data_IF_914870855022
#
_entry.id   IF_914870855022
#
_cell.length_a   1.000
_cell.length_b   1.000
_cell.length_c   1.000
_cell.angle_alpha   90.00
_cell.angle_beta   90.00
_cell.angle_gamma   90.00
#
_symmetry.space_group_name_H-M   'P 1'
#
loop_
_entity.id
_entity.type
_entity.pdbx_description
1 polymer ?
#
# COMPACT_ATOMS: atom_id res chain seq x y z
N UNK A 1 11.52 -31.45 -16.91
CA UNK A 1 12.37 -31.26 -18.20
C UNK A 1 12.30 -29.55 -18.47
N UNK A 2 13.58 -29.52 -19.22
CA UNK A 2 14.30 -27.90 -19.32
C UNK A 2 14.67 -27.56 -20.72
N UNK A 3 13.26 -25.88 -20.84
CA UNK A 3 13.47 -25.76 -22.35
C UNK A 3 14.51 -24.57 -22.31
N UNK A 4 15.17 -25.09 -23.53
CA UNK A 4 16.33 -24.06 -24.10
C UNK A 4 16.22 -23.25 -25.95
N UNK A 5 16.38 -22.37 -26.03
CA UNK A 5 15.92 -21.95 -26.64
C UNK A 5 16.96 -21.83 -27.61
N UNK A 6 18.52 -22.05 -27.54
CA UNK A 6 19.35 -22.29 -28.63
C UNK A 6 20.22 -23.40 -28.12
N UNK A 7 21.31 -23.68 -28.40
CA UNK A 7 22.44 -24.49 -28.25
C UNK A 7 23.32 -23.90 -27.24
N UNK A 8 23.61 -22.36 -27.12
CA UNK A 8 24.31 -21.87 -26.14
C UNK A 8 23.72 -22.12 -24.84
N UNK A 9 22.56 -21.53 -24.43
CA UNK A 9 21.54 -21.65 -23.34
C UNK A 9 22.11 -23.31 -22.83
N UNK A 10 21.84 -24.48 -23.40
CA UNK A 10 21.69 -26.10 -23.50
C UNK A 10 23.27 -25.57 -22.18
N UNK A 11 24.64 -25.25 -23.39
CA UNK A 11 25.64 -25.44 -23.16
C UNK A 11 25.99 -25.15 -22.02
N UNK A 12 25.52 -23.68 -21.63
CA UNK A 12 25.70 -22.88 -20.08
C UNK A 12 25.24 -24.10 -19.27
N UNK A 13 24.15 -24.40 -19.48
CA UNK A 13 23.39 -25.21 -18.47
C UNK A 13 23.93 -26.55 -17.70
N UNK A 14 24.19 -26.73 -18.96
CA UNK A 14 25.15 -28.49 -18.62
C UNK A 14 26.47 -27.96 -18.05
N UNK A 15 27.18 -26.70 -18.46
CA UNK A 15 28.18 -26.75 -17.72
C UNK A 15 27.91 -25.85 -16.37
N UNK A 16 27.06 -25.95 -15.46
CA UNK A 16 26.30 -25.41 -14.55
C UNK A 16 26.83 -23.81 -14.22
N UNK A 17 26.89 -22.85 -15.38
CA UNK A 17 26.71 -21.63 -15.53
C UNK A 17 25.61 -20.95 -14.73
N UNK A 18 25.85 -20.09 -13.68
CA UNK A 18 24.78 -19.78 -13.34
C UNK A 18 24.12 -18.18 -13.77
N UNK A 19 23.04 -18.15 -14.58
CA UNK A 19 22.40 -17.55 -15.67
C UNK A 19 22.59 -15.64 -14.70
N UNK A 20 22.36 -15.62 -13.29
CA UNK A 20 22.69 -14.49 -12.80
C UNK A 20 23.96 -13.85 -12.97
N UNK A 21 24.86 -14.26 -13.73
CA UNK A 21 26.26 -14.08 -13.71
C UNK A 21 26.68 -13.63 -14.85
N UNK A 22 25.86 -14.07 -16.49
CA UNK A 22 26.01 -14.01 -17.32
C UNK A 22 25.19 -12.88 -17.70
N UNK A 23 25.95 -11.30 -17.95
CA UNK A 23 25.71 -10.35 -18.32
C UNK A 23 24.41 -10.04 -18.97
N UNK A 24 24.03 -11.02 -20.05
CA UNK A 24 23.45 -10.78 -21.09
C UNK A 24 21.57 -11.32 -21.14
N UNK A 25 21.73 -12.42 -20.19
CA UNK A 25 20.57 -13.12 -19.51
C UNK A 25 19.11 -11.99 -18.77
N UNK A 26 18.52 -12.46 -18.65
CA UNK A 26 16.82 -11.58 -18.29
C UNK A 26 17.59 -11.82 -16.63
N UNK A 27 17.62 -12.63 -16.16
CA UNK A 27 18.26 -13.29 -14.79
C UNK A 27 19.33 -12.15 -14.23
N UNK A 28 20.00 -12.11 -14.91
CA UNK A 28 21.89 -10.74 -14.99
C UNK A 28 20.95 -9.42 -14.68
N UNK A 29 20.30 -9.06 -15.87
CA UNK A 29 19.50 -7.97 -15.52
C UNK A 29 18.62 -7.33 -14.94
N UNK A 30 17.38 -8.20 -14.45
CA UNK A 30 16.44 -8.15 -12.87
C UNK A 30 17.50 -7.96 -12.21
N UNK A 31 18.33 -8.51 -11.33
CA UNK A 31 19.06 -8.86 -10.76
C UNK A 31 20.08 -7.01 -10.50
N UNK A 32 20.25 -6.48 -11.74
CA UNK A 32 21.65 -5.54 -11.65
C UNK A 32 20.30 -4.15 -12.14
N UNK A 33 19.33 -4.42 -11.63
CA UNK A 33 17.94 -3.17 -12.75
C UNK A 33 18.27 -2.54 -13.80
N UNK A 34 18.74 -3.50 -14.93
CA UNK A 34 18.59 -3.26 -16.22
C UNK A 34 17.71 -3.54 -17.22
N UNK A 35 16.31 -3.73 -16.28
CA UNK A 35 15.04 -3.83 -16.73
C UNK A 35 14.24 -3.11 -15.88
N UNK A 36 14.04 -1.72 -15.81
CA UNK A 36 13.44 -0.98 -14.96
C UNK A 36 11.79 -0.17 -15.58
N UNK A 37 11.66 -0.96 -16.45
CA UNK A 37 10.68 -0.04 -17.75
C UNK A 37 9.46 -1.07 -16.98
N UNK A 38 9.71 -1.95 -16.36
CA UNK A 38 8.20 -2.89 -16.12
C UNK A 38 7.52 -3.32 -14.58
N UNK A 39 8.79 -3.19 -13.71
CA UNK A 39 8.54 -3.70 -12.17
C UNK A 39 8.14 -2.45 -11.23
N UNK A 40 8.38 -1.14 -12.01
CA UNK A 40 7.98 0.20 -11.27
C UNK A 40 6.76 0.30 -10.32
N UNK A 41 5.38 -0.20 -10.82
CA UNK A 41 4.33 0.23 -10.25
C UNK A 41 5.14 -0.71 -8.40
N UNK A 42 5.04 0.30 -8.27
CA UNK A 42 5.37 -0.20 -6.56
C UNK A 42 3.92 0.24 -6.14
N UNK A 43 3.34 -1.19 -5.52
CA UNK A 43 2.26 -1.58 -5.19
C UNK A 43 1.88 -0.40 -3.90
N UNK A 44 1.44 0.74 -4.12
CA UNK A 44 1.43 1.77 -2.84
C UNK A 44 0.60 1.64 -2.47
N UNK A 45 0.83 0.67 -0.60
CA UNK A 45 0.14 0.10 0.16
C UNK A 45 -1.61 1.44 0.98
N UNK A 46 -2.32 0.83 0.24
CA UNK A 46 -3.28 1.68 0.13
C UNK A 46 -3.41 1.72 2.01
N UNK A 47 -3.24 2.69 2.83
CA UNK A 47 -4.17 3.26 3.92
C UNK A 47 -5.62 3.58 3.79
N UNK A 48 -5.93 2.42 4.75
CA UNK A 48 -7.33 2.94 5.03
C UNK A 48 -7.91 3.40 6.35
N UNK A 49 -8.01 4.74 6.55
CA UNK A 49 -8.70 5.87 7.39
C UNK A 49 -9.79 4.90 7.86
N UNK A 50 -9.93 3.74 9.31
CA UNK A 50 -11.23 3.64 9.45
C UNK A 50 -12.02 4.70 10.33
N UNK A 51 -13.13 5.02 9.82
CA UNK A 51 -13.30 6.56 11.15
C UNK A 51 -14.40 6.06 12.27
N UNK A 52 -13.58 6.14 13.15
CA UNK A 52 -13.74 5.95 14.20
C UNK A 52 -15.00 6.52 14.90
N UNK A 53 -16.22 6.05 14.82
CA UNK A 53 -17.35 6.34 15.16
C UNK A 53 -17.71 5.34 15.98
N UNK A 54 -17.84 5.30 17.10
CA UNK A 54 -18.36 4.62 18.06
C UNK A 54 -19.26 4.60 18.93
N UNK A 55 -20.02 3.53 19.12
CA UNK A 55 -20.83 4.63 20.73
C UNK A 55 -19.99 4.08 21.73
N UNK A 56 -20.19 4.88 22.84
CA UNK A 56 -18.87 5.08 24.35
C UNK A 56 -20.80 4.69 25.21
N UNK A 57 -19.87 4.10 26.51
CA UNK A 57 -20.82 3.72 27.59
C UNK A 57 -21.55 5.27 28.39
N UNK A 58 -22.98 5.16 28.08
CA UNK A 58 -23.36 6.56 28.42
C UNK A 58 -24.13 7.53 27.50
N UNK A 59 -23.38 7.01 26.15
CA UNK A 59 -23.62 7.84 24.78
C UNK A 59 -23.85 6.92 23.48
N UNK A 60 -24.82 6.79 23.04
CA UNK A 60 -25.42 6.55 21.67
C UNK A 60 -24.47 7.47 20.62
N UNK A 61 -24.13 6.30 19.38
CA UNK A 61 -23.58 6.87 17.87
C UNK A 61 -24.26 8.11 17.70
N UNK A 62 -25.58 7.85 17.52
CA UNK A 62 -26.58 9.17 17.05
C UNK A 62 -26.64 10.46 18.03
N UNK A 63 -26.31 10.22 19.61
CA UNK A 63 -26.24 10.95 20.35
C UNK A 63 -24.61 11.97 20.07
N UNK A 64 -23.98 11.42 19.62
CA UNK A 64 -22.46 11.76 19.87
C UNK A 64 -22.08 12.64 18.44
N UNK A 65 -23.14 11.91 17.01
CA UNK A 65 -23.33 12.36 16.06
C UNK A 65 -24.04 13.74 16.04
N UNK A 66 -25.32 14.12 16.63
CA UNK A 66 -25.62 15.42 16.66
C UNK A 66 -25.38 16.34 17.10
N UNK A 67 -24.87 15.83 18.52
CA UNK A 67 -23.73 17.14 19.24
C UNK A 67 -22.78 17.73 18.50
N UNK A 68 -22.01 16.50 18.17
CA UNK A 68 -20.86 16.86 16.51
C UNK A 68 -20.82 17.96 15.44
N UNK A 69 -22.08 17.79 14.92
CA UNK A 69 -22.74 18.25 13.66
C UNK A 69 -24.05 19.60 14.12
N UNK A 70 -24.04 19.76 15.44
CA UNK A 70 -24.50 21.13 15.97
C UNK A 70 -23.58 22.08 15.39
N UNK A 71 -24.12 23.26 14.91
CA UNK A 71 -23.13 24.80 14.47
C UNK A 71 -23.03 24.90 15.51
N UNK A 72 -21.67 25.83 15.52
CA UNK A 72 -20.88 26.56 16.67
C UNK A 72 -21.81 27.96 17.36
N UNK A 73 -22.53 28.27 16.32
CA UNK A 73 -23.45 29.32 16.98
C UNK A 73 -24.43 28.98 17.98
N UNK A 74 -25.03 27.60 18.00
CA UNK A 74 -25.77 27.62 18.46
C UNK A 74 -25.57 26.70 20.01
N UNK A 75 -23.92 26.35 19.91
CA UNK A 75 -22.76 26.05 20.95
C UNK A 75 -22.34 27.38 22.08
N UNK A 76 -22.02 28.08 21.05
CA UNK A 76 -21.62 29.52 21.55
C UNK A 76 -22.12 29.71 22.37
N UNK A 77 -24.32 29.97 22.04
CA UNK A 77 -25.28 30.53 22.82
C UNK A 77 -25.63 29.73 23.61
N UNK A 78 -25.35 28.20 23.60
CA UNK A 78 -25.24 27.58 24.99
C UNK A 78 -24.33 27.66 26.25
N UNK A 79 -23.29 28.14 25.93
CA UNK A 79 -22.14 28.49 26.78
C UNK A 79 -22.24 29.80 27.30
N UNK A 80 -22.68 30.88 26.56
CA UNK A 80 -23.27 32.26 27.23
C UNK A 80 -24.41 31.92 28.22
N UNK A 81 -25.47 30.70 27.43
CA UNK A 81 -26.23 30.57 28.63
C UNK A 81 -25.87 30.31 30.15
N UNK A 82 -25.65 28.92 29.54
CA UNK A 82 -24.28 28.41 31.37
C UNK A 82 -23.50 29.19 31.97
N UNK A 83 -23.06 30.39 31.37
CA UNK A 83 -22.30 31.74 31.77
C UNK A 83 -22.45 32.77 32.86
N UNK A 84 -24.01 32.79 32.14
CA UNK A 84 -25.09 33.64 33.35
C UNK A 84 -26.03 32.64 34.46
#
# INVERSE_FOLDING_TARGET
VFLFANSKCKRYFHNRLKPAKLTWTAMYRKQHKKDIHAEAVKKRRRTTKKPYSRSIVGATLEVIQKKRTEKPEIRDAARESALR
#
